data_IF_313418566826
#
_entry.id   IF_313418566826
#
_cell.length_a   1.000
_cell.length_b   1.000
_cell.length_c   1.000
_cell.angle_alpha   90.00
_cell.angle_beta   90.00
_cell.angle_gamma   90.00
#
_symmetry.space_group_name_H-M   'P 1'
#
loop_
_entity.id
_entity.type
_entity.pdbx_description
1 polymer ?
#
# COMPACT_ATOMS: atom_id res chain seq x y z
N UNK A 1 18.16 -35.62 -3.53
CA UNK A 1 17.51 -34.54 -3.49
C UNK A 1 17.38 -33.08 -3.20
N UNK A 2 17.33 -32.76 -4.96
CA UNK A 2 17.72 -31.47 -4.66
C UNK A 2 16.94 -30.25 -3.85
N UNK A 3 16.67 -30.16 -2.80
CA UNK A 3 16.60 -28.61 -2.16
C UNK A 3 16.41 -27.64 -2.57
N UNK A 4 15.63 -27.38 -3.65
CA UNK A 4 15.63 -25.39 -3.84
C UNK A 4 14.90 -25.04 -2.45
N UNK A 5 15.72 -24.44 -1.70
CA UNK A 5 15.71 -22.96 -0.69
C UNK A 5 15.47 -22.33 -1.81
N UNK A 6 14.25 -21.71 -2.43
CA UNK A 6 14.72 -20.00 -2.96
C UNK A 6 14.29 -19.35 -2.35
N UNK A 7 14.67 -18.88 -1.19
CA UNK A 7 14.75 -17.68 -0.62
C UNK A 7 15.28 -16.43 -1.63
N UNK A 8 13.82 -16.75 -2.18
CA UNK A 8 13.77 -15.06 -2.93
C UNK A 8 13.20 -14.19 -1.95
N UNK A 9 14.23 -13.32 -1.25
CA UNK A 9 13.95 -12.39 -0.77
C UNK A 9 13.24 -10.86 -1.95
N UNK A 10 12.41 -11.50 -2.21
CA UNK A 10 12.12 -10.20 -3.89
C UNK A 10 11.92 -9.02 -2.42
N UNK A 11 13.04 -7.84 -2.64
CA UNK A 11 12.33 -6.48 -2.50
C UNK A 11 11.02 -6.03 -2.19
N UNK A 12 10.66 -6.42 -3.78
CA UNK A 12 9.33 -5.82 -4.08
C UNK A 12 8.26 -7.47 -3.80
N UNK A 13 6.80 -6.52 -2.83
CA UNK A 13 6.09 -7.43 -2.23
C UNK A 13 4.76 -7.20 -3.14
N UNK A 14 3.48 -6.57 -2.08
CA UNK A 14 2.28 -6.32 -2.32
C UNK A 14 2.45 -5.05 -3.19
N UNK A 15 1.51 -5.38 -4.27
CA UNK A 15 1.58 -4.37 -5.56
C UNK A 15 2.99 -3.88 -6.30
N UNK A 16 3.68 -5.02 -6.02
CA UNK A 16 4.90 -4.72 -6.56
C UNK A 16 5.94 -3.56 -5.99
N UNK A 17 5.53 -3.43 -5.17
CA UNK A 17 6.10 -1.83 -3.84
C UNK A 17 6.90 -2.84 -3.08
N UNK A 18 8.27 -1.63 -2.83
CA UNK A 18 8.94 -2.18 -1.47
C UNK A 18 8.64 -2.57 -0.15
N UNK A 19 9.30 -3.97 0.02
CA UNK A 19 9.18 -4.20 1.56
C UNK A 19 9.95 -4.03 2.59
N UNK A 20 9.96 -3.24 3.40
CA UNK A 20 11.15 -3.43 4.33
C UNK A 20 11.53 -4.41 5.23
N UNK A 21 12.06 -4.57 5.54
CA UNK A 21 12.94 -5.96 6.78
C UNK A 21 12.00 -5.95 7.74
N UNK A 22 11.47 -5.16 8.41
CA UNK A 22 9.50 -4.77 9.39
C UNK A 22 8.43 -5.44 8.73
N UNK A 23 8.80 -6.09 7.55
CA UNK A 23 6.95 -6.07 6.80
C UNK A 23 6.09 -5.17 6.38
N UNK A 24 6.83 -3.56 6.67
CA UNK A 24 6.14 -2.38 5.53
C UNK A 24 6.24 -2.54 4.33
N UNK A 25 5.55 -2.27 3.18
CA UNK A 25 5.43 -1.46 2.24
C UNK A 25 5.97 -0.23 1.91
N UNK A 26 6.75 0.44 1.21
CA UNK A 26 7.32 1.44 1.32
C UNK A 26 6.38 1.80 0.12
N UNK A 27 5.35 2.82 0.17
CA UNK A 27 4.66 3.51 -1.18
C UNK A 27 5.33 5.25 -1.27
N UNK A 28 6.24 5.31 -1.07
CA UNK A 28 7.38 6.36 -1.40
C UNK A 28 6.68 7.75 -0.62
N UNK A 29 5.20 7.92 -0.34
CA UNK A 29 5.15 9.12 0.33
C UNK A 29 4.89 8.68 1.84
N UNK A 30 4.52 7.13 1.64
CA UNK A 30 3.90 6.62 3.23
C UNK A 30 4.56 4.61 3.33
N UNK A 31 4.42 4.40 4.41
CA UNK A 31 4.70 3.18 4.89
C UNK A 31 3.17 2.47 5.08
N UNK A 32 2.51 1.75 4.56
CA UNK A 32 1.43 0.59 4.22
C UNK A 32 1.89 -0.53 4.93
N UNK A 33 1.21 -0.99 6.12
CA UNK A 33 1.13 -2.12 7.03
C UNK A 33 -0.12 -2.72 6.15
N UNK A 34 0.38 -4.32 5.51
CA UNK A 34 -0.29 -5.07 5.09
C UNK A 34 -1.22 -6.30 6.03
N UNK A 35 -0.62 -5.76 7.12
CA UNK A 35 -0.67 -7.11 8.43
C UNK A 35 -2.79 -6.51 9.11
N UNK A 36 -2.36 -5.20 9.46
CA UNK A 36 -3.83 -4.00 9.42
C UNK A 36 -4.39 -3.36 8.22
N UNK A 37 -3.42 -3.07 7.45
CA UNK A 37 -4.84 -2.85 6.12
C UNK A 37 -4.72 -1.53 5.85
N UNK A 38 -3.71 -0.94 6.69
CA UNK A 38 -3.71 0.70 7.06
C UNK A 38 -2.21 1.15 6.75
N UNK A 39 -2.13 2.67 6.80
CA UNK A 39 -1.13 3.40 6.63
C UNK A 39 -0.60 3.56 8.13
N UNK A 40 1.03 3.47 7.82
CA UNK A 40 1.22 3.82 9.30
C UNK A 40 1.46 5.68 9.72
N UNK A 41 1.22 5.94 8.73
CA UNK A 41 1.23 7.56 8.90
C UNK A 41 0.07 8.19 8.54
N UNK A 42 -0.18 9.51 9.22
CA UNK A 42 -1.24 10.27 8.31
C UNK A 42 -1.04 10.80 6.56
N UNK A 43 -2.41 10.44 6.39
CA UNK A 43 -2.02 11.40 5.31
C UNK A 43 -1.82 12.96 5.29
N UNK A 44 -0.95 13.88 4.46
CA UNK A 44 -1.00 14.92 3.98
C UNK A 44 -1.92 15.89 2.79
N UNK A 45 -2.26 14.55 2.26
CA UNK A 45 -3.27 15.12 1.54
C UNK A 45 -4.68 15.79 2.45
N UNK A 46 -5.62 16.59 1.95
CA UNK A 46 -6.63 17.28 2.67
C UNK A 46 -7.58 16.35 2.50
N UNK A 47 -7.41 15.36 1.04
CA UNK A 47 -8.88 14.84 0.54
C UNK A 47 -9.89 15.46 -0.19
N UNK A 48 -10.60 15.08 -0.92
CA UNK A 48 -11.70 15.54 -1.83
C UNK A 48 -13.26 15.40 -0.66
N UNK A 49 -13.77 16.52 -0.70
CA UNK A 49 -15.09 16.81 -0.07
C UNK A 49 -16.24 16.12 -0.82
N UNK A 50 -16.14 15.78 -1.66
CA UNK A 50 -17.54 15.24 -2.66
C UNK A 50 -17.15 13.99 -2.63
N UNK A 51 -15.53 13.58 -2.04
CA UNK A 51 -15.78 11.85 -1.92
C UNK A 51 -15.05 11.79 -0.27
N UNK A 52 -16.22 11.65 0.63
CA UNK A 52 -15.80 11.61 2.11
C UNK A 52 -15.21 10.28 2.32
N UNK A 53 -15.15 9.23 1.66
CA UNK A 53 -13.66 8.49 1.74
C UNK A 53 -12.22 8.44 1.83
N UNK A 54 -12.21 9.57 1.06
CA UNK A 54 -10.96 10.05 0.63
C UNK A 54 -10.49 10.80 1.74
N UNK A 55 -11.55 11.46 2.46
CA UNK A 55 -11.01 12.16 4.12
C UNK A 55 -10.14 11.16 5.24
N UNK A 56 -10.63 10.13 5.07
CA UNK A 56 -9.59 8.54 5.91
C UNK A 56 -7.86 8.86 5.98
N UNK A 57 -7.75 9.58 6.67
CA UNK A 57 -6.17 9.70 6.49
C UNK A 57 -4.97 8.96 6.61
N UNK A 58 -5.90 7.54 6.80
CA UNK A 58 -4.89 6.12 7.46
C UNK A 58 -5.14 4.84 6.48
N UNK A 59 -6.46 5.51 5.32
CA UNK A 59 -6.82 4.37 4.51
C UNK A 59 -6.22 3.95 3.25
N UNK A 60 -5.69 2.81 3.31
CA UNK A 60 -5.22 2.68 1.77
C UNK A 60 -6.21 2.56 0.75
N UNK A 61 -5.87 2.67 -0.28
CA UNK A 61 -6.79 2.41 -1.97
C UNK A 61 -8.27 2.40 -1.39
N UNK A 62 -8.94 3.70 -0.50
CA UNK A 62 -9.83 3.88 -0.01
C UNK A 62 -10.89 3.27 0.60
N UNK A 63 -10.44 2.20 1.67
CA UNK A 63 -10.67 0.85 1.79
C UNK A 63 -11.14 0.01 0.48
N UNK A 64 -10.53 0.01 -0.47
CA UNK A 64 -10.85 -1.19 -1.62
C UNK A 64 -9.44 -1.69 -1.84
N UNK A 65 -8.75 -2.54 -1.30
CA UNK A 65 -7.32 -2.73 -2.03
C UNK A 65 -7.71 -3.84 -2.94
N UNK A 66 -8.84 -4.54 -2.97
CA UNK A 66 -9.12 -5.61 -4.17
C UNK A 66 -9.17 -4.63 -5.42
N UNK A 67 -10.06 -3.80 -5.78
CA UNK A 67 -10.04 -3.07 -6.78
C UNK A 67 -9.27 -1.83 -6.79
N UNK A 68 -8.51 -1.50 -6.15
CA UNK A 68 -7.77 -0.08 -5.94
C UNK A 68 -6.52 -0.46 -5.30
N UNK A 69 -5.78 0.69 -6.04
CA UNK A 69 -4.27 0.71 -5.61
C UNK A 69 -3.85 2.39 -5.23
N UNK A 70 -3.01 2.02 -4.63
CA UNK A 70 -2.04 3.62 -4.26
C UNK A 70 -0.63 3.74 -4.53
N UNK A 71 -0.25 3.73 -6.01
CA UNK A 71 1.07 3.74 -6.10
C UNK A 71 1.63 4.58 -5.43
N UNK A 72 1.10 5.32 -5.61
CA UNK A 72 1.79 7.21 -4.64
C UNK A 72 1.98 7.36 -3.03
N UNK A 73 1.38 6.13 -2.83
CA UNK A 73 1.10 6.86 -1.21
C UNK A 73 0.08 7.89 -0.67
N UNK A 74 -0.76 8.04 -1.95
CA UNK A 74 -1.60 9.84 -1.53
C UNK A 74 -2.93 9.49 -1.80
N UNK A 75 -2.77 8.78 -2.98
CA UNK A 75 -4.85 8.77 -3.80
C UNK A 75 -4.64 7.14 -4.10
N UNK A 76 -5.63 6.81 -4.02
CA UNK A 76 -6.30 5.75 -4.69
C UNK A 76 -6.79 5.99 -6.06
N UNK A 77 -5.94 4.89 -6.82
CA UNK A 77 -6.21 4.77 -8.29
C UNK A 77 -6.76 3.38 -8.93
N UNK A 78 -7.80 2.97 -9.56
CA UNK A 78 -8.00 1.88 -10.28
C UNK A 78 -7.09 1.27 -10.90
N UNK A 79 -6.97 0.03 -10.41
CA UNK A 79 -6.01 -1.00 -11.34
C UNK A 79 -6.16 -1.24 -12.56
N UNK A 80 -6.56 -0.68 -13.16
CA UNK A 80 -6.48 -0.67 -14.46
C UNK A 80 -6.19 -0.10 -15.88
N UNK A 81 -4.91 0.73 -15.06
CA UNK A 81 -4.34 0.96 -16.50
C UNK A 81 -2.79 0.41 -16.53
#
# INVERSE_FOLDING_TARGET
MLSSVGDYETAYSYTGEMTDGTGLVNLRARYYDPGTGRFMSRDTWAGDYKNPITLGKWLYANGNPINMMDPTGQKACWDYD
#
